data_IF_087897673533
#
_entry.id   IF_087897673533
#
_cell.length_a   1.000
_cell.length_b   1.000
_cell.length_c   1.000
_cell.angle_alpha   90.00
_cell.angle_beta   90.00
_cell.angle_gamma   90.00
#
_symmetry.space_group_name_H-M   'P 1'
#
loop_
_entity.id
_entity.type
_entity.pdbx_description
1 polymer ?
#
# COMPACT_ATOMS: atom_id res chain seq x y z
N UNK A 1 31.43 110.34 81.99
CA UNK A 1 29.98 110.00 81.78
C UNK A 1 30.14 109.47 80.25
N UNK A 2 29.97 107.39 80.02
CA UNK A 2 29.80 107.31 78.91
C UNK A 2 28.10 107.37 78.36
N UNK A 3 28.43 108.05 77.06
CA UNK A 3 27.20 107.85 76.59
C UNK A 3 26.37 106.88 75.90
N UNK A 4 25.08 106.83 76.16
CA UNK A 4 24.91 104.96 75.58
C UNK A 4 24.32 106.01 74.66
N UNK A 5 24.29 104.96 73.22
CA UNK A 5 23.11 104.97 71.61
C UNK A 5 22.01 105.09 71.80
N UNK A 6 21.49 105.77 70.70
CA UNK A 6 20.18 105.90 70.40
C UNK A 6 19.54 104.55 70.35
N UNK A 7 18.00 104.33 70.94
CA UNK A 7 17.43 103.16 70.67
C UNK A 7 17.17 102.77 69.31
N UNK A 8 16.84 103.36 68.42
CA UNK A 8 17.07 102.99 66.92
C UNK A 8 18.35 102.37 65.99
N UNK A 9 19.44 102.94 66.77
CA UNK A 9 20.51 101.95 66.87
C UNK A 9 20.56 100.83 67.43
N UNK A 10 20.10 100.17 68.45
CA UNK A 10 19.95 98.94 69.38
C UNK A 10 19.02 98.05 69.23
N UNK A 11 17.92 98.39 68.27
CA UNK A 11 16.72 97.75 67.25
C UNK A 11 17.39 97.68 66.18
N UNK A 12 17.93 98.44 65.33
CA UNK A 12 18.85 98.29 64.52
C UNK A 12 20.18 97.09 64.46
N UNK A 13 20.72 97.20 65.20
CA UNK A 13 22.04 95.72 65.77
C UNK A 13 21.05 94.90 66.12
N UNK A 14 20.01 94.61 66.94
CA UNK A 14 19.53 93.50 67.43
C UNK A 14 18.86 92.94 66.02
N UNK A 15 18.17 93.74 65.35
CA UNK A 15 17.67 93.29 63.70
C UNK A 15 18.78 92.58 62.83
N UNK A 16 19.58 92.82 63.10
CA UNK A 16 20.89 92.61 61.97
C UNK A 16 21.70 91.45 62.44
N UNK A 17 21.47 91.49 63.92
CA UNK A 17 22.07 90.35 64.41
C UNK A 17 20.89 88.47 64.61
N UNK A 18 20.01 89.24 64.53
CA UNK A 18 19.07 87.85 64.34
C UNK A 18 19.36 87.87 62.36
N UNK A 19 18.95 88.46 61.77
CA UNK A 19 18.82 88.30 60.44
C UNK A 19 20.77 87.46 60.42
N UNK A 20 21.80 87.55 60.68
CA UNK A 20 23.38 87.38 60.58
C UNK A 20 23.02 85.72 61.28
N UNK A 21 22.27 85.62 62.32
CA UNK A 21 22.04 84.45 62.68
C UNK A 21 21.41 83.45 62.14
N UNK A 22 20.19 83.75 61.59
CA UNK A 22 19.39 82.75 60.47
C UNK A 22 20.16 82.86 59.35
N UNK A 23 20.48 83.98 59.04
CA UNK A 23 21.90 83.10 57.35
C UNK A 23 22.56 82.37 58.20
N UNK A 24 23.27 82.15 59.28
CA UNK A 24 24.00 81.20 59.51
C UNK A 24 23.40 79.91 59.56
N UNK A 25 22.00 80.08 60.28
CA UNK A 25 21.39 78.79 60.44
C UNK A 25 21.43 78.00 59.02
N UNK A 26 20.63 78.75 58.04
CA UNK A 26 20.70 78.58 56.37
C UNK A 26 21.59 78.16 56.15
N UNK A 27 22.61 78.83 55.74
CA UNK A 27 24.07 78.35 55.49
C UNK A 27 24.33 76.68 56.06
N UNK A 28 24.89 76.90 57.26
CA UNK A 28 24.67 75.23 57.80
C UNK A 28 23.61 74.18 57.53
N UNK A 29 22.50 74.60 57.33
CA UNK A 29 21.80 73.42 57.15
C UNK A 29 21.91 73.28 55.64
N UNK A 30 22.14 74.41 54.93
CA UNK A 30 22.40 73.60 53.07
C UNK A 30 23.28 73.29 52.94
N UNK A 31 24.60 73.09 53.96
CA UNK A 31 26.21 72.92 53.66
C UNK A 31 25.41 71.02 54.03
N UNK A 32 24.76 70.78 55.21
CA UNK A 32 24.25 69.32 55.56
C UNK A 32 23.74 68.72 54.99
N UNK A 33 22.73 69.77 54.17
CA UNK A 33 21.70 68.68 53.36
C UNK A 33 22.35 68.41 52.32
N UNK A 34 23.12 69.49 51.41
CA UNK A 34 24.55 68.91 50.59
C UNK A 34 25.62 67.72 50.87
N UNK A 35 25.80 67.62 52.27
CA UNK A 35 26.64 66.96 52.89
C UNK A 35 25.93 65.81 52.79
N UNK A 36 24.97 65.31 53.41
CA UNK A 36 24.50 64.46 53.91
C UNK A 36 23.13 63.44 52.32
N UNK A 37 22.95 64.67 51.56
CA UNK A 37 21.95 63.93 50.07
C UNK A 37 22.98 63.18 48.81
N UNK A 38 23.73 63.54 49.04
CA UNK A 38 25.02 62.75 48.22
C UNK A 38 25.88 61.25 48.75
N UNK A 39 25.64 60.34 48.41
CA UNK A 39 25.95 59.21 48.98
C UNK A 39 27.70 59.24 48.74
N UNK A 40 28.82 59.12 50.00
CA UNK A 40 30.13 59.75 49.16
C UNK A 40 30.53 57.84 50.19
N UNK A 41 30.12 57.18 50.04
CA UNK A 41 30.33 55.52 50.07
C UNK A 41 31.36 54.85 49.47
N UNK A 42 32.90 54.37 49.53
CA UNK A 42 33.90 53.51 48.56
C UNK A 42 33.75 52.34 49.68
N UNK A 43 33.87 50.84 48.44
CA UNK A 43 34.27 49.96 48.56
C UNK A 43 35.22 49.68 49.52
N UNK A 44 34.79 48.75 50.48
CA UNK A 44 35.92 48.54 51.54
C UNK A 44 36.89 47.29 51.40
N UNK A 45 38.42 47.74 51.70
CA UNK A 45 39.24 46.66 50.48
C UNK A 45 40.27 46.31 51.66
N UNK A 46 40.31 46.98 53.12
CA UNK A 46 41.31 46.58 53.80
C UNK A 46 40.19 46.31 55.95
N UNK A 47 40.44 45.32 56.66
CA UNK A 47 39.98 45.25 57.88
C UNK A 47 40.04 46.30 58.63
N UNK A 48 40.94 47.48 58.68
CA UNK A 48 41.68 47.93 59.95
C UNK A 48 41.54 49.60 58.93
N UNK A 49 40.48 49.91 58.13
CA UNK A 49 40.72 51.50 57.38
C UNK A 49 40.21 52.29 58.67
N UNK A 50 40.60 53.78 58.43
CA UNK A 50 40.29 54.37 59.90
C UNK A 50 38.66 55.33 59.08
N UNK A 51 37.83 55.36 59.55
CA UNK A 51 35.82 55.48 59.69
C UNK A 51 35.02 54.77 59.91
N UNK A 52 33.79 54.13 59.22
CA UNK A 52 33.28 53.76 59.50
C UNK A 52 32.70 52.65 58.54
N UNK A 53 32.87 51.72 59.00
CA UNK A 53 31.71 50.05 58.00
C UNK A 53 30.58 50.64 57.97
N UNK A 54 29.89 50.43 56.46
CA UNK A 54 28.69 49.65 56.19
C UNK A 54 28.24 49.00 55.25
N UNK A 55 27.23 47.99 55.70
CA UNK A 55 26.89 46.56 54.99
C UNK A 55 25.44 47.90 54.12
N UNK A 56 25.44 47.45 53.35
CA UNK A 56 24.24 48.17 52.19
C UNK A 56 23.92 46.88 50.73
N UNK A 57 22.87 46.55 50.67
CA UNK A 57 22.54 45.45 49.75
C UNK A 57 23.60 44.19 49.50
N UNK A 58 23.90 43.90 50.45
CA UNK A 58 25.21 42.69 50.97
C UNK A 58 26.40 42.57 50.79
N UNK A 59 26.44 44.44 49.81
CA UNK A 59 27.91 44.77 49.67
C UNK A 59 29.17 45.69 51.29
N UNK A 60 30.05 45.32 51.38
CA UNK A 60 30.58 45.74 52.75
C UNK A 60 31.36 46.93 51.86
N UNK A 61 30.30 48.22 52.35
CA UNK A 61 31.32 50.05 52.22
C UNK A 61 31.72 50.61 52.81
N UNK A 62 32.06 51.07 52.65
CA UNK A 62 32.93 52.16 53.93
C UNK A 62 33.13 53.83 53.73
N UNK A 63 32.37 54.20 54.88
CA UNK A 63 32.59 56.18 54.82
C UNK A 63 34.10 55.91 55.28
N UNK A 64 34.54 57.21 54.32
CA UNK A 64 35.43 57.84 54.82
C UNK A 64 35.55 58.94 56.21
N UNK A 65 36.51 59.12 56.91
CA UNK A 65 36.09 59.60 58.23
C UNK A 65 35.94 61.90 58.00
N UNK A 66 36.39 62.08 56.74
CA UNK A 66 36.37 62.93 55.98
C UNK A 66 34.59 63.25 55.93
N UNK A 67 34.07 62.41 55.44
CA UNK A 67 32.26 62.31 55.39
C UNK A 67 31.60 61.96 56.13
N UNK A 68 32.03 62.01 57.54
CA UNK A 68 31.46 61.65 59.11
C UNK A 68 31.31 62.95 59.66
N UNK A 69 30.21 63.36 59.70
CA UNK A 69 29.97 65.04 60.72
C UNK A 69 30.27 64.05 61.80
N UNK A 70 31.13 64.92 62.60
CA UNK A 70 32.06 65.13 64.39
C UNK A 70 30.26 65.22 64.78
N UNK A 71 29.56 65.08 65.07
CA UNK A 71 28.23 64.86 65.68
C UNK A 71 28.14 65.31 67.24
N UNK A 72 29.50 64.90 67.67
CA UNK A 72 29.44 64.65 69.37
C UNK A 72 30.19 66.08 69.78
N UNK A 73 30.49 66.79 68.53
CA UNK A 73 31.14 68.24 68.95
C UNK A 73 30.28 69.25 68.66
N UNK A 74 29.40 68.95 68.19
CA UNK A 74 28.32 70.04 67.15
C UNK A 74 27.30 70.77 68.96
N UNK A 75 27.47 72.01 68.16
CA UNK A 75 26.66 73.23 69.33
C UNK A 75 25.24 72.67 68.87
N UNK A 76 24.39 73.27 69.77
CA UNK A 76 22.74 72.82 69.92
C UNK A 76 21.98 73.30 68.60
N UNK A 77 22.79 74.51 68.42
CA UNK A 77 22.38 75.03 66.42
C UNK A 77 22.75 74.20 65.67
N UNK A 78 24.25 73.60 65.63
CA UNK A 78 24.39 72.71 64.65
C UNK A 78 23.43 71.62 64.49
N UNK A 79 23.18 70.79 65.67
CA UNK A 79 22.03 69.53 65.88
C UNK A 79 20.66 69.95 65.28
N UNK A 80 20.23 71.21 65.49
CA UNK A 80 19.21 71.64 65.30
C UNK A 80 19.15 71.67 63.87
N UNK A 81 20.34 72.13 63.19
CA UNK A 81 20.43 72.39 61.81
C UNK A 81 20.29 71.22 60.89
N UNK A 82 21.39 70.17 61.75
CA UNK A 82 21.37 68.50 61.22
C UNK A 82 20.30 68.10 61.14
N UNK A 83 19.27 68.07 62.38
CA UNK A 83 17.89 67.14 61.68
C UNK A 83 17.08 67.97 61.16
N UNK A 84 16.74 69.73 60.80
CA UNK A 84 15.93 70.08 59.78
C UNK A 84 16.67 69.62 58.49
N UNK A 85 17.82 69.38 58.06
CA UNK A 85 18.66 68.81 56.77
C UNK A 85 17.95 67.25 56.85
N UNK A 86 18.01 66.11 57.34
CA UNK A 86 17.91 65.30 57.55
C UNK A 86 16.19 64.96 57.43
N UNK A 87 15.79 65.55 57.98
CA UNK A 87 13.61 65.64 57.44
C UNK A 87 13.83 66.24 55.95
N UNK A 88 14.63 66.97 55.77
CA UNK A 88 14.07 67.41 54.20
C UNK A 88 15.06 66.77 53.24
N UNK A 89 15.61 65.68 53.65
CA UNK A 89 16.35 64.95 52.31
C UNK A 89 15.30 63.78 52.53
N UNK A 90 14.78 63.27 53.79
CA UNK A 90 14.42 62.13 53.78
C UNK A 90 12.63 62.36 53.12
N UNK A 91 11.89 63.90 53.79
CA UNK A 91 10.88 64.41 52.88
C UNK A 91 11.26 64.38 51.22
N UNK A 92 12.06 64.69 50.29
CA UNK A 92 12.38 64.86 49.22
C UNK A 92 12.51 62.94 49.02
N UNK A 93 13.09 62.51 49.52
CA UNK A 93 13.58 60.46 49.18
C UNK A 93 11.84 59.65 48.87
N UNK A 94 11.01 60.33 50.25
CA UNK A 94 9.56 59.87 50.13
C UNK A 94 8.70 60.36 49.45
N UNK A 95 8.81 61.44 48.83
CA UNK A 95 8.43 61.99 47.29
C UNK A 95 8.57 61.16 46.39
N UNK A 96 10.07 61.17 46.39
CA UNK A 96 10.48 59.97 44.55
C UNK A 96 10.21 58.45 44.66
N UNK A 97 10.06 58.43 45.90
CA UNK A 97 9.68 56.72 45.83
C UNK A 97 8.25 56.45 45.71
N UNK A 98 7.76 57.42 46.39
CA UNK A 98 6.12 57.45 46.09
C UNK A 98 5.61 57.68 44.50
N UNK A 99 6.55 58.30 43.89
CA UNK A 99 6.36 58.89 42.60
C UNK A 99 6.76 57.66 41.31
N UNK A 100 7.65 57.02 42.45
CA UNK A 100 8.61 55.69 41.07
C UNK A 100 7.46 54.36 41.14
N UNK A 101 6.79 54.30 42.29
CA UNK A 101 5.77 53.18 43.06
C UNK A 101 4.57 53.46 41.70
N UNK A 102 3.95 55.05 41.60
CA UNK A 102 2.99 55.61 41.36
C UNK A 102 3.44 54.59 39.51
N UNK A 103 4.43 55.27 39.28
CA UNK A 103 4.52 55.08 37.78
C UNK A 103 4.91 53.56 37.06
N UNK A 104 5.55 52.32 38.54
CA UNK A 104 5.41 51.35 37.97
C UNK A 104 4.37 50.66 38.20
N UNK A 105 3.59 51.01 39.30
CA UNK A 105 1.97 50.96 38.96
C UNK A 105 0.98 51.02 37.85
N UNK A 106 1.25 52.42 36.97
CA UNK A 106 0.20 52.45 36.56
C UNK A 106 1.36 51.26 34.92
N UNK A 107 2.42 51.44 35.01
CA UNK A 107 3.51 50.64 33.98
C UNK A 107 2.56 49.02 33.70
N UNK A 108 3.23 48.51 34.97
CA UNK A 108 2.18 47.45 34.87
C UNK A 108 0.72 47.58 34.65
N UNK A 109 0.24 48.31 35.08
CA UNK A 109 -1.57 48.13 34.40
C UNK A 109 -1.71 48.07 33.10
N UNK A 110 -1.08 49.00 32.70
CA UNK A 110 -0.90 49.35 31.20
C UNK A 110 -0.41 48.42 30.05
N UNK A 111 0.52 47.63 30.72
CA UNK A 111 1.14 46.44 30.28
C UNK A 111 0.24 45.07 30.17
N UNK A 112 -0.17 45.38 31.43
CA UNK A 112 -1.31 44.30 31.56
C UNK A 112 -2.69 44.02 30.46
N UNK A 113 -3.38 45.21 30.46
CA UNK A 113 -4.46 46.10 29.42
C UNK A 113 -4.23 45.59 27.94
N UNK A 114 -2.80 45.97 27.51
CA UNK A 114 -2.27 45.48 26.28
C UNK A 114 -2.05 43.71 25.73
N UNK A 115 -1.77 43.77 27.03
CA UNK A 115 -1.33 41.94 26.55
C UNK A 115 -3.14 41.43 26.72
N UNK A 116 -3.97 41.83 27.42
CA UNK A 116 -5.39 41.37 27.02
C UNK A 116 -5.71 41.25 25.69
N UNK A 117 -5.28 42.71 25.07
CA UNK A 117 -6.23 43.55 24.23
C UNK A 117 -5.65 42.45 23.00
N UNK A 118 -4.19 42.80 23.09
CA UNK A 118 -3.32 41.30 21.65
C UNK A 118 -3.76 40.21 21.68
N UNK A 119 -4.06 39.28 23.25
CA UNK A 119 -4.74 38.12 22.92
C UNK A 119 -6.14 38.00 22.43
N UNK A 120 -7.10 39.24 22.86
CA UNK A 120 -8.39 38.74 22.43
C UNK A 120 -8.61 39.31 21.06
N UNK A 121 -7.54 39.96 20.07
CA UNK A 121 -7.38 40.57 18.99
C UNK A 121 -6.88 38.82 18.25
N UNK A 122 -5.96 37.98 18.71
CA UNK A 122 -5.39 37.00 18.51
C UNK A 122 -6.89 35.94 18.24
N UNK A 123 -7.47 35.87 19.40
CA UNK A 123 -8.56 35.04 19.44
C UNK A 123 -9.59 35.14 18.63
N UNK A 124 -10.20 36.04 18.08
CA UNK A 124 -10.82 36.78 16.93
C UNK A 124 -10.08 36.01 15.61
N UNK A 125 -9.50 36.23 15.16
CA UNK A 125 -8.81 36.07 14.14
C UNK A 125 -8.39 34.62 14.43
N UNK A 126 -8.56 33.53 14.98
CA UNK A 126 -8.48 32.37 15.42
C UNK A 126 -9.69 31.68 14.81
N UNK A 127 -10.73 32.81 15.65
CA UNK A 127 -12.40 32.52 15.39
C UNK A 127 -12.74 32.27 13.56
N UNK A 128 -12.08 33.44 13.14
CA UNK A 128 -12.62 33.80 11.67
C UNK A 128 -11.73 32.36 11.06
N UNK A 129 -10.64 31.84 11.08
CA UNK A 129 -9.59 31.43 10.57
C UNK A 129 -10.52 29.84 10.73
N UNK A 130 -10.58 29.51 11.92
CA UNK A 130 -10.74 28.12 11.68
C UNK A 130 -12.57 28.11 11.39
N UNK A 131 -13.23 28.73 11.82
CA UNK A 131 -14.52 28.89 10.98
C UNK A 131 -14.51 28.70 9.32
N UNK A 132 -13.49 29.56 9.07
CA UNK A 132 -12.96 29.37 7.08
C UNK A 132 -12.57 27.72 6.96
N UNK A 133 -12.14 27.46 7.89
CA UNK A 133 -11.00 25.90 7.63
C UNK A 133 -12.25 24.88 7.70
N UNK A 134 -12.94 25.28 8.55
CA UNK A 134 -14.15 24.16 8.54
C UNK A 134 -15.17 24.21 7.65
N UNK A 135 -15.60 25.28 6.77
CA UNK A 135 -16.18 25.97 5.30
C UNK A 135 -15.84 25.02 4.38
N UNK A 136 -14.51 25.61 4.40
CA UNK A 136 -13.13 25.00 3.63
C UNK A 136 -13.59 23.20 3.33
N UNK A 137 -13.24 22.62 4.30
CA UNK A 137 -12.82 20.62 4.78
C UNK A 137 -14.40 20.77 3.86
N UNK A 138 -15.47 20.98 4.79
CA UNK A 138 -16.86 20.58 4.73
C UNK A 138 -16.86 20.47 2.98
N UNK A 139 -16.69 21.56 2.18
CA UNK A 139 -16.57 22.03 0.86
C UNK A 139 -15.64 20.71 0.32
N UNK A 140 -14.78 20.70 0.44
CA UNK A 140 -13.69 19.51 0.17
C UNK A 140 -14.45 18.26 -0.01
N UNK A 141 -14.64 17.74 1.51
CA UNK A 141 -15.12 16.37 1.69
C UNK A 141 -16.64 16.38 0.77
N UNK A 142 -17.59 17.32 0.55
CA UNK A 142 -18.82 17.21 -0.37
C UNK A 142 -17.96 17.06 -1.60
N UNK A 143 -16.84 17.52 -2.25
CA UNK A 143 -16.73 17.21 -3.71
C UNK A 143 -15.72 16.29 -4.05
N UNK A 144 -14.97 16.00 -3.02
CA UNK A 144 -14.64 14.42 -2.88
C UNK A 144 -15.54 13.03 -2.67
N UNK A 145 -16.48 13.44 -1.92
CA UNK A 145 -17.31 12.39 -1.43
C UNK A 145 -18.38 12.10 -2.78
N UNK A 146 -18.91 13.46 -3.78
CA UNK A 146 -19.08 13.69 -4.84
C UNK A 146 -18.51 12.74 -5.76
N UNK A 147 -16.99 13.14 -5.89
CA UNK A 147 -16.36 12.58 -7.11
C UNK A 147 -16.28 10.83 -6.80
N UNK A 148 -16.06 10.48 -5.57
CA UNK A 148 -16.06 9.08 -5.07
C UNK A 148 -17.04 8.35 -5.56
N UNK A 149 -18.31 8.94 -5.44
CA UNK A 149 -19.57 8.75 -6.04
C UNK A 149 -19.74 8.27 -7.11
N UNK A 150 -19.34 9.07 -7.97
CA UNK A 150 -19.58 9.39 -9.40
C UNK A 150 -18.56 8.33 -9.96
N UNK A 151 -17.30 8.24 -9.37
CA UNK A 151 -16.08 6.89 -9.64
C UNK A 151 -16.28 5.61 -9.60
N UNK A 152 -17.00 5.66 -8.38
CA UNK A 152 -17.60 4.42 -7.99
C UNK A 152 -18.82 3.80 -8.62
N UNK A 153 -19.54 4.71 -9.48
CA UNK A 153 -21.22 4.18 -9.62
C UNK A 153 -20.98 4.27 -11.36
N UNK A 154 -20.20 5.23 -11.57
CA UNK A 154 -19.89 5.68 -13.28
C UNK A 154 -18.88 4.34 -13.85
N UNK A 155 -18.83 3.77 -14.78
CA UNK A 155 -18.34 2.63 -15.64
C UNK A 155 -16.75 3.57 -16.06
N UNK A 156 -16.22 2.51 -16.08
CA UNK A 156 -14.48 2.76 -16.41
C UNK A 156 -15.03 3.14 -18.55
N UNK A 157 -14.23 4.29 -18.51
CA UNK A 157 -14.41 4.63 -19.61
C UNK A 157 -13.81 3.74 -21.11
N UNK A 158 -13.06 2.88 -20.93
CA UNK A 158 -13.20 1.52 -21.47
C UNK A 158 -14.41 0.94 -21.83
N UNK A 159 -15.01 0.85 -20.73
CA UNK A 159 -15.90 0.03 -20.53
C UNK A 159 -17.59 0.24 -22.16
N UNK A 160 -17.23 0.05 -23.36
CA UNK A 160 -17.91 0.32 -23.87
C UNK A 160 -18.10 -0.62 -24.81
N UNK A 161 -18.93 -0.54 -26.00
CA UNK A 161 -19.73 -1.65 -26.38
C UNK A 161 -18.39 -2.10 -27.62
N UNK A 162 -18.36 -3.71 -28.05
CA UNK A 162 -17.11 -3.31 -28.79
C UNK A 162 -15.24 -3.73 -28.27
N UNK A 163 -15.51 -3.16 -27.00
CA UNK A 163 -14.50 -2.86 -26.21
C UNK A 163 -13.84 -4.50 -26.44
N UNK A 164 -12.62 -4.96 -26.89
CA UNK A 164 -11.69 -6.17 -26.33
C UNK A 164 -11.07 -6.04 -25.13
N UNK A 165 -11.30 -7.11 -24.13
CA UNK A 165 -11.46 -7.26 -22.63
C UNK A 165 -10.60 -8.44 -22.31
N UNK A 166 -9.79 -8.71 -21.62
CA UNK A 166 -9.88 -9.55 -20.43
C UNK A 166 -10.44 -9.74 -19.64
N UNK A 167 -11.04 -11.20 -19.59
CA UNK A 167 -11.53 -11.55 -18.51
C UNK A 167 -10.48 -12.45 -17.15
N UNK A 168 -11.34 -12.03 -15.75
CA UNK A 168 -10.23 -12.88 -14.76
C UNK A 168 -9.97 -14.12 -14.96
N UNK A 169 -9.11 -14.73 -15.13
CA UNK A 169 -8.68 -16.12 -15.26
C UNK A 169 -9.70 -17.23 -14.55
N UNK A 170 -10.67 -16.87 -12.99
CA UNK A 170 -11.43 -17.62 -12.64
C UNK A 170 -12.43 -17.93 -13.40
N UNK A 171 -13.01 -16.58 -14.30
CA UNK A 171 -14.37 -16.74 -14.72
C UNK A 171 -14.23 -17.68 -16.10
N UNK A 172 -12.42 -16.94 -16.95
CA UNK A 172 -12.18 -17.63 -17.76
C UNK A 172 -12.07 -19.08 -17.79
N UNK A 173 -11.57 -19.68 -16.72
CA UNK A 173 -11.23 -20.87 -16.57
C UNK A 173 -12.89 -21.52 -16.78
N UNK A 174 -14.48 -21.03 -16.12
CA UNK A 174 -15.36 -22.05 -16.47
C UNK A 174 -16.10 -21.80 -17.56
N UNK A 175 -15.69 -20.59 -18.67
CA UNK A 175 -15.96 -20.34 -20.15
C UNK A 175 -15.32 -21.44 -20.96
N UNK A 176 -14.15 -22.06 -20.37
CA UNK A 176 -12.87 -22.31 -21.13
C UNK A 176 -13.25 -24.03 -21.34
N UNK A 177 -14.45 -24.39 -20.15
CA UNK A 177 -15.05 -25.60 -19.78
C UNK A 177 -15.37 -26.25 -21.47
N UNK A 178 -15.04 -27.28 -21.75
CA UNK A 178 -15.62 -27.92 -23.18
C UNK A 178 -16.42 -29.52 -22.41
N UNK A 179 -17.14 -29.88 -23.60
CA UNK A 179 -18.10 -30.68 -23.47
C UNK A 179 -18.04 -31.82 -24.53
N UNK A 180 -17.44 -33.34 -23.89
CA UNK A 180 -17.21 -34.25 -25.34
C UNK A 180 -17.90 -35.07 -25.24
N UNK A 181 -18.58 -35.03 -26.62
CA UNK A 181 -19.68 -35.90 -26.58
C UNK A 181 -19.75 -36.99 -27.28
N UNK A 182 -20.54 -38.13 -26.77
CA UNK A 182 -20.31 -39.55 -27.06
C UNK A 182 -21.99 -40.17 -27.64
N UNK A 183 -21.73 -39.60 -29.03
CA UNK A 183 -23.07 -39.90 -29.60
C UNK A 183 -24.04 -41.80 -29.17
N UNK A 184 -24.81 -41.49 -28.96
CA UNK A 184 -26.32 -42.69 -28.68
C UNK A 184 -25.61 -43.54 -27.19
N UNK A 185 -24.52 -42.78 -26.33
CA UNK A 185 -24.02 -43.21 -25.18
C UNK A 185 -25.01 -42.77 -24.22
N UNK A 186 -25.00 -43.31 -22.71
CA UNK A 186 -25.58 -43.33 -21.57
C UNK A 186 -24.80 -44.01 -20.74
N UNK A 187 -25.39 -43.19 -19.40
CA UNK A 187 -25.23 -44.23 -18.12
C UNK A 187 -26.25 -43.98 -17.33
N UNK A 188 -27.25 -44.53 -16.63
CA UNK A 188 -28.49 -44.79 -15.61
C UNK A 188 -27.53 -43.98 -13.93
N UNK A 189 -26.22 -44.64 -14.09
CA UNK A 189 -25.63 -44.52 -12.65
C UNK A 189 -25.00 -43.05 -12.03
N UNK A 190 -25.79 -42.74 -11.18
CA UNK A 190 -25.24 -40.78 -11.16
C UNK A 190 -26.20 -39.97 -11.56
N UNK A 191 -27.07 -39.95 -12.24
CA UNK A 191 -28.33 -39.05 -12.48
C UNK A 191 -28.49 -38.73 -11.24
N UNK A 192 -28.63 -36.84 -10.84
CA UNK A 192 -29.02 -36.83 -9.42
C UNK A 192 -30.76 -35.71 -9.76
N UNK A 193 -30.24 -35.34 -11.03
CA UNK A 193 -31.62 -34.36 -11.74
C UNK A 193 -31.52 -34.52 -13.10
N UNK A 194 -32.80 -34.55 -13.38
CA UNK A 194 -33.43 -35.06 -14.59
C UNK A 194 -34.66 -33.48 -15.52
N UNK A 195 -34.13 -32.92 -15.93
CA UNK A 195 -35.07 -31.62 -16.57
C UNK A 195 -34.76 -31.80 -18.28
N UNK A 196 -35.99 -32.42 -18.83
CA UNK A 196 -36.10 -32.54 -20.01
C UNK A 196 -37.04 -31.16 -21.07
N UNK A 197 -36.52 -30.66 -20.39
CA UNK A 197 -37.39 -29.31 -20.89
C UNK A 197 -36.45 -28.14 -21.66
N UNK A 198 -35.35 -28.28 -21.30
CA UNK A 198 -34.32 -27.65 -21.60
C UNK A 198 -33.42 -27.63 -22.52
N UNK A 199 -33.12 -27.10 -23.52
CA UNK A 199 -32.71 -26.94 -24.83
C UNK A 199 -31.21 -27.11 -24.48
N UNK A 200 -30.14 -27.86 -25.66
CA UNK A 200 -29.16 -28.47 -25.40
C UNK A 200 -27.87 -27.40 -24.45
N UNK A 201 -27.70 -25.91 -24.91
CA UNK A 201 -27.25 -25.09 -24.77
C UNK A 201 -27.66 -24.56 -23.00
N UNK A 202 -28.88 -24.64 -22.80
CA UNK A 202 -29.11 -24.17 -21.85
C UNK A 202 -28.33 -25.64 -20.55
N UNK A 203 -28.39 -27.18 -20.69
CA UNK A 203 -27.83 -27.84 -20.23
C UNK A 203 -26.41 -27.54 -19.94
N UNK A 204 -25.69 -27.60 -21.05
CA UNK A 204 -24.20 -27.12 -21.55
C UNK A 204 -23.95 -25.56 -20.42
N UNK A 205 -24.60 -24.74 -20.32
CA UNK A 205 -24.69 -23.70 -19.42
C UNK A 205 -24.93 -24.01 -18.00
N UNK A 206 -25.80 -24.60 -17.78
CA UNK A 206 -26.27 -25.05 -16.29
C UNK A 206 -25.07 -26.46 -15.95
N UNK A 207 -24.74 -27.02 -16.78
CA UNK A 207 -23.55 -28.15 -16.05
C UNK A 207 -21.91 -27.36 -16.66
N UNK A 208 -21.68 -25.93 -16.92
CA UNK A 208 -20.32 -25.16 -16.53
C UNK A 208 -20.55 -24.47 -15.03
N UNK A 209 -21.81 -24.59 -14.16
CA UNK A 209 -21.61 -23.17 -13.49
C UNK A 209 -22.03 -24.43 -12.24
N UNK A 210 -22.62 -25.69 -12.57
CA UNK A 210 -22.27 -26.74 -11.61
C UNK A 210 -21.40 -27.40 -11.28
N UNK A 211 -20.80 -26.81 -9.81
CA UNK A 211 -19.25 -27.86 -10.32
C UNK A 211 -19.56 -29.60 -9.72
N UNK A 212 -20.70 -29.50 -9.10
CA UNK A 212 -21.06 -30.59 -8.89
C UNK A 212 -21.85 -31.77 -9.95
N UNK A 213 -22.02 -31.31 -11.11
CA UNK A 213 -21.79 -31.74 -12.69
C UNK A 213 -20.90 -32.00 -13.44
N UNK A 214 -20.86 -33.43 -13.63
CA UNK A 214 -19.58 -34.03 -14.83
C UNK A 214 -20.13 -34.29 -15.59
N UNK A 215 -21.51 -34.70 -16.01
CA UNK A 215 -21.97 -34.59 -17.23
C UNK A 215 -23.40 -34.54 -17.49
N UNK A 216 -23.85 -34.68 -18.59
CA UNK A 216 -25.62 -34.42 -18.91
C UNK A 216 -25.95 -35.19 -20.21
N UNK A 217 -26.86 -35.80 -20.16
CA UNK A 217 -27.89 -36.53 -21.44
C UNK A 217 -28.41 -35.56 -22.11
N UNK A 218 -28.68 -35.86 -23.43
CA UNK A 218 -29.73 -34.79 -24.29
C UNK A 218 -31.17 -35.21 -23.66
N UNK A 219 -31.50 -36.11 -23.22
CA UNK A 219 -32.88 -36.08 -22.36
C UNK A 219 -32.98 -35.27 -20.99
N UNK A 220 -32.12 -34.15 -21.03
CA UNK A 220 -31.84 -33.44 -19.36
C UNK A 220 -31.18 -34.46 -18.74
N UNK A 221 -30.97 -35.46 -18.19
CA UNK A 221 -30.10 -35.79 -16.91
C UNK A 221 -28.64 -35.52 -16.81
N UNK A 222 -28.76 -34.72 -15.52
CA UNK A 222 -27.48 -34.06 -15.14
C UNK A 222 -26.70 -35.65 -14.28
N UNK A 223 -25.76 -35.30 -14.15
CA UNK A 223 -24.68 -36.82 -13.48
C UNK A 223 -24.12 -36.22 -12.93
N UNK A 224 -23.71 -36.76 -11.75
CA UNK A 224 -22.33 -36.03 -10.72
C UNK A 224 -20.99 -36.80 -11.20
N UNK A 225 -21.13 -37.85 -11.25
CA UNK A 225 -20.26 -38.50 -11.82
C UNK A 225 -20.23 -39.06 -13.55
N UNK A 226 -18.61 -39.22 -13.68
CA UNK A 226 -18.54 -40.47 -15.27
C UNK A 226 -17.63 -41.41 -14.87
N UNK A 227 -18.36 -42.44 -15.66
CA UNK A 227 -17.79 -43.83 -15.34
C UNK A 227 -15.75 -43.57 -15.56
N UNK A 228 -14.90 -44.53 -14.99
CA UNK A 228 -13.53 -44.19 -15.16
C UNK A 228 -13.25 -44.41 -16.71
N UNK A 229 -14.04 -45.83 -17.25
CA UNK A 229 -13.91 -46.66 -18.53
C UNK A 229 -15.28 -46.68 -19.50
N UNK A 230 -14.61 -46.15 -20.48
CA UNK A 230 -15.78 -45.89 -21.51
C UNK A 230 -16.64 -47.06 -21.89
N UNK A 231 -16.11 -48.50 -21.68
CA UNK A 231 -16.67 -49.88 -21.63
C UNK A 231 -17.96 -49.42 -20.87
N UNK A 232 -18.45 -49.15 -19.99
CA UNK A 232 -19.03 -48.97 -19.15
C UNK A 232 -20.57 -48.18 -19.77
N UNK A 233 -20.32 -47.21 -20.38
CA UNK A 233 -21.20 -46.82 -21.43
C UNK A 233 -22.89 -47.68 -22.09
N UNK A 234 -23.60 -47.55 -21.65
CA UNK A 234 -24.73 -48.18 -22.14
C UNK A 234 -25.50 -47.29 -23.15
N UNK A 235 -26.20 -47.88 -24.54
CA UNK A 235 -26.75 -47.16 -25.04
C UNK A 235 -27.70 -46.10 -24.99
N UNK A 236 -27.58 -45.03 -24.94
CA UNK A 236 -28.89 -43.94 -25.06
C UNK A 236 -30.36 -44.61 -25.46
N UNK A 237 -30.98 -44.63 -24.27
CA UNK A 237 -32.58 -45.09 -24.42
C UNK A 237 -33.26 -43.82 -24.68
N UNK A 238 -33.28 -43.50 -25.53
CA UNK A 238 -34.41 -42.01 -25.87
C UNK A 238 -36.11 -42.96 -25.79
N UNK A 239 -37.05 -41.98 -25.73
CA UNK A 239 -38.64 -42.22 -26.10
C UNK A 239 -38.91 -41.93 -27.48
N UNK A 240 -37.84 -41.90 -28.32
CA UNK A 240 -37.80 -41.70 -29.80
C UNK A 240 -37.54 -42.93 -30.89
N UNK A 241 -38.18 -43.43 -31.28
CA UNK A 241 -37.90 -44.42 -32.46
C UNK A 241 -36.36 -43.89 -33.39
N UNK A 242 -35.94 -42.65 -33.63
CA UNK A 242 -35.00 -42.51 -34.03
C UNK A 242 -34.01 -41.56 -33.29
N UNK A 243 -32.82 -41.68 -33.40
CA UNK A 243 -31.57 -40.94 -32.64
C UNK A 243 -30.80 -39.97 -33.60
N UNK A 244 -31.22 -38.57 -32.45
CA UNK A 244 -31.07 -37.33 -33.38
C UNK A 244 -28.73 -37.28 -33.38
N UNK A 245 -28.49 -36.44 -34.30
CA UNK A 245 -27.30 -36.69 -34.26
C UNK A 245 -26.68 -36.17 -32.95
N UNK A 246 -27.38 -35.48 -32.44
CA UNK A 246 -27.00 -34.79 -30.95
C UNK A 246 -27.39 -35.44 -29.61
N UNK A 247 -27.78 -36.84 -29.71
CA UNK A 247 -28.20 -37.23 -28.80
C UNK A 247 -27.23 -38.27 -28.10
N UNK A 248 -27.00 -38.32 -27.03
CA UNK A 248 -26.00 -39.08 -25.81
C UNK A 248 -25.80 -37.81 -25.08
N UNK A 249 -24.40 -38.56 -25.01
CA UNK A 249 -23.55 -38.23 -23.58
C UNK A 249 -22.81 -37.01 -23.15
N UNK A 250 -22.79 -35.63 -22.87
CA UNK A 250 -22.05 -35.05 -22.71
C UNK A 250 -21.01 -34.82 -21.24
N UNK A 251 -19.78 -34.98 -21.74
CA UNK A 251 -18.89 -35.37 -20.28
C UNK A 251 -18.22 -34.24 -20.76
N UNK A 252 -18.11 -33.40 -19.39
CA UNK A 252 -17.41 -31.65 -18.78
C UNK A 252 -15.92 -32.53 -18.83
N UNK A 253 -15.12 -31.29 -19.42
CA UNK A 253 -14.32 -31.73 -19.34
C UNK A 253 -13.45 -29.60 -19.03
N UNK A 254 -12.52 -30.06 -18.00
CA UNK A 254 -12.06 -29.34 -17.29
C UNK A 254 -10.70 -28.53 -18.13
N UNK A 255 -10.31 -27.37 -18.15
CA UNK A 255 -8.48 -27.20 -18.77
C UNK A 255 -7.90 -27.29 -17.97
N UNK A 256 -6.84 -27.94 -18.32
CA UNK A 256 -5.32 -28.74 -17.57
C UNK A 256 -4.91 -27.74 -16.80
N UNK A 257 -4.45 -26.80 -18.04
CA UNK A 257 -3.13 -25.78 -17.38
C UNK A 257 -3.99 -24.34 -17.94
N UNK A 258 -3.47 -23.11 -17.52
CA UNK A 258 -3.93 -21.87 -18.11
C UNK A 258 -3.79 -21.01 -19.06
N UNK A 259 -2.87 -21.87 -19.90
CA UNK A 259 -2.29 -21.85 -21.41
C UNK A 259 -3.56 -22.22 -22.15
N UNK A 260 -4.30 -23.65 -22.15
CA UNK A 260 -5.61 -24.13 -22.39
C UNK A 260 -6.92 -23.18 -22.73
N UNK A 261 -6.55 -21.78 -21.52
CA UNK A 261 -7.62 -20.64 -20.73
C UNK A 261 -7.59 -20.16 -22.07
N UNK A 262 -8.64 -19.27 -22.58
CA UNK A 262 -9.00 -18.05 -23.39
C UNK A 262 -9.85 -17.34 -22.53
N UNK A 263 -8.84 -16.42 -22.16
CA UNK A 263 -9.41 -14.91 -21.23
C UNK A 263 -9.85 -13.90 -21.58
N UNK A 264 -9.61 -13.30 -23.18
CA UNK A 264 -9.56 -12.71 -24.16
C UNK A 264 -11.65 -12.84 -24.58
N UNK A 265 -11.69 -11.52 -24.16
CA UNK A 265 -13.14 -11.76 -24.94
C UNK A 265 -13.58 -10.15 -25.49
N UNK A 266 -15.20 -10.19 -26.15
CA UNK A 266 -15.43 -8.19 -26.63
C UNK A 266 -16.50 -8.44 -25.82
N UNK A 267 -16.98 -7.18 -25.59
CA UNK A 267 -17.95 -6.79 -24.68
C UNK A 267 -19.20 -6.53 -25.91
N UNK A 268 -20.38 -7.46 -25.63
CA UNK A 268 -21.60 -7.28 -26.42
C UNK A 268 -22.88 -6.36 -25.79
N UNK A 269 -22.95 -6.17 -24.18
CA UNK A 269 -23.51 -5.29 -23.59
C UNK A 269 -23.22 -4.60 -22.30
N UNK A 270 -23.26 -3.63 -22.10
CA UNK A 270 -22.86 -2.96 -21.08
C UNK A 270 -24.13 -2.28 -20.20
N UNK A 271 -23.83 -2.40 -18.67
CA UNK A 271 -24.56 -2.05 -17.75
C UNK A 271 -24.52 -0.79 -17.78
N UNK A 272 -26.11 -0.24 -16.78
CA UNK A 272 -26.17 1.55 -16.56
C UNK A 272 -25.31 2.11 -15.37
N UNK A 273 -24.56 0.97 -14.56
CA UNK A 273 -23.81 1.18 -13.72
C UNK A 273 -22.48 0.27 -13.13
N UNK A 274 -20.93 0.61 -12.82
CA UNK A 274 -20.20 -0.12 -12.35
C UNK A 274 -20.76 -1.14 -11.30
N UNK A 275 -21.92 -1.27 -11.25
CA UNK A 275 -22.27 -2.46 -10.01
C UNK A 275 -22.75 -3.95 -11.44
N UNK A 276 -23.40 -2.92 -12.08
CA UNK A 276 -24.17 -4.47 -12.92
C UNK A 276 -22.91 -5.35 -13.55
N UNK A 277 -23.30 -6.09 -14.43
CA UNK A 277 -22.35 -7.36 -15.06
C UNK A 277 -22.47 -6.57 -16.57
N UNK A 278 -21.24 -7.12 -17.42
CA UNK A 278 -21.47 -6.98 -18.61
C UNK A 278 -21.58 -8.12 -19.50
N UNK A 279 -22.04 -8.30 -20.86
CA UNK A 279 -22.20 -9.39 -21.48
C UNK A 279 -21.18 -9.48 -22.18
N UNK A 280 -20.51 -10.09 -22.30
CA UNK A 280 -18.94 -10.56 -23.04
C UNK A 280 -19.27 -12.31 -24.05
N UNK A 281 -18.49 -12.00 -24.88
CA UNK A 281 -18.38 -13.08 -25.93
C UNK A 281 -16.89 -13.03 -26.11
N UNK A 282 -16.71 -14.78 -25.38
CA UNK A 282 -14.78 -15.14 -25.61
C UNK A 282 -14.53 -15.65 -26.78
N UNK A 283 -13.41 -15.07 -26.72
CA UNK A 283 -12.81 -15.43 -28.13
C UNK A 283 -12.46 -16.85 -28.67
N UNK A 284 -12.51 -17.11 -29.76
CA UNK A 284 -12.98 -18.40 -29.98
C UNK A 284 -13.13 -19.67 -29.65
N UNK A 285 -13.91 -19.48 -28.41
CA UNK A 285 -15.06 -20.58 -28.04
C UNK A 285 -16.38 -20.39 -28.25
N UNK A 286 -16.68 -18.71 -28.34
CA UNK A 286 -17.72 -17.95 -28.63
C UNK A 286 -18.90 -17.80 -27.19
N UNK A 287 -18.29 -18.44 -26.05
CA UNK A 287 -18.92 -18.66 -25.37
C UNK A 287 -19.72 -17.33 -24.37
N UNK A 288 -20.86 -16.98 -24.16
CA UNK A 288 -21.62 -15.48 -23.95
C UNK A 288 -21.88 -15.86 -22.43
N UNK A 289 -20.62 -14.79 -21.56
CA UNK A 289 -20.92 -14.86 -19.56
C UNK A 289 -21.24 -13.31 -19.45
N UNK A 290 -21.88 -13.79 -18.54
CA UNK A 290 -22.46 -11.98 -17.89
C UNK A 290 -21.42 -11.69 -17.18
N UNK A 291 -20.27 -10.93 -16.88
CA UNK A 291 -19.11 -10.54 -15.86
C UNK A 291 -19.42 -9.25 -14.90
N UNK A 292 -18.35 -9.31 -14.25
CA UNK A 292 -18.72 -8.08 -13.08
C UNK A 292 -18.08 -7.11 -13.82
N UNK A 293 -18.14 -5.53 -14.25
CA UNK A 293 -16.81 -5.34 -14.53
C UNK A 293 -16.10 -5.15 -13.91
N UNK A 294 -15.61 -4.89 -12.78
CA UNK A 294 -14.33 -5.19 -11.86
C UNK A 294 -13.75 -6.80 -11.61
N UNK A 295 -13.71 -7.82 -12.98
CA UNK A 295 -13.32 -8.65 -13.16
C UNK A 295 -13.21 -8.46 -14.67
N UNK A 296 -13.04 -7.79 -15.32
CA UNK A 296 -12.53 -7.32 -16.68
C UNK A 296 -11.58 -6.05 -16.76
N UNK A 297 -10.81 -6.18 -17.49
CA UNK A 297 -9.62 -5.33 -17.80
C UNK A 297 -9.71 -5.55 -19.13
N UNK A 298 -8.90 -4.13 -19.97
CA UNK A 298 -8.69 -3.69 -21.18
C UNK A 298 -7.69 -4.53 -21.96
N UNK A 299 -7.78 -5.24 -23.05
CA UNK A 299 -7.05 -6.04 -23.54
C UNK A 299 -5.68 -5.48 -23.88
N UNK A 300 -5.54 -4.02 -24.17
CA UNK A 300 -4.58 -3.39 -24.91
C UNK A 300 -4.10 -2.60 -23.57
N UNK A 301 -2.97 -2.81 -22.90
CA UNK A 301 -2.56 -1.74 -21.70
C UNK A 301 -1.70 -1.01 -22.45
N UNK A 302 -1.52 0.20 -21.85
CA UNK A 302 -0.68 1.56 -22.24
C UNK A 302 0.08 1.36 -21.09
N UNK A 303 1.43 1.18 -21.83
CA UNK A 303 2.56 1.13 -20.95
C UNK A 303 3.87 2.10 -21.69
N UNK A 304 4.75 2.44 -20.63
CA UNK A 304 6.05 3.26 -20.84
C UNK A 304 7.06 2.30 -21.37
N UNK A 305 8.01 2.72 -22.38
CA UNK A 305 9.02 2.33 -22.39
C UNK A 305 10.35 2.45 -21.93
N UNK A 306 10.82 2.04 -21.12
CA UNK A 306 12.46 3.09 -20.80
C UNK A 306 13.00 3.39 -21.65
N UNK A 307 13.36 2.23 -22.53
CA UNK A 307 14.49 1.90 -23.46
C UNK A 307 14.41 2.99 -24.76
N UNK A 308 12.88 2.99 -25.21
CA UNK A 308 12.57 3.88 -26.30
C UNK A 308 12.02 5.17 -26.24
N UNK A 309 11.90 5.36 -24.76
CA UNK A 309 11.61 7.04 -23.62
C UNK A 309 10.26 7.18 -24.78
N UNK A 310 9.24 6.16 -25.05
CA UNK A 310 7.61 6.50 -25.31
C UNK A 310 6.73 5.74 -24.97
N UNK A 311 5.73 6.07 -25.12
CA UNK A 311 4.37 5.58 -24.63
C UNK A 311 3.82 4.86 -25.98
N UNK A 312 3.21 3.38 -25.65
CA UNK A 312 3.03 1.82 -26.06
C UNK A 312 1.65 1.42 -26.11
N UNK A 313 1.02 0.62 -26.59
CA UNK A 313 -0.36 -0.22 -26.23
C UNK A 313 0.08 -1.52 -26.97
N UNK A 314 0.28 -2.34 -24.98
CA UNK A 314 0.55 -3.45 -25.57
C UNK A 314 -0.31 -4.52 -25.13
N UNK A 315 -0.79 -5.25 -26.23
CA UNK A 315 -1.72 -6.76 -25.96
C UNK A 315 -1.24 -7.70 -25.45
N UNK A 316 -2.28 -7.76 -24.30
CA UNK A 316 -2.34 -8.56 -23.16
C UNK A 316 -2.02 -10.10 -23.78
N UNK A 317 -2.30 -10.39 -24.53
CA UNK A 317 -2.56 -11.87 -25.62
C UNK A 317 -1.38 -11.99 -26.07
N UNK A 318 -1.30 -10.93 -27.26
CA UNK A 318 0.09 -11.46 -28.01
C UNK A 318 1.32 -11.22 -27.79
N UNK A 319 1.25 -10.33 -26.36
CA UNK A 319 2.36 -9.30 -26.21
C UNK A 319 3.16 -8.62 -27.33
N UNK A 320 2.51 -8.45 -28.57
CA UNK A 320 2.69 -7.08 -29.66
C UNK A 320 2.61 -5.75 -29.14
N UNK A 321 3.53 -4.98 -29.13
CA UNK A 321 3.57 -3.71 -28.60
C UNK A 321 2.71 -2.70 -30.29
N UNK A 322 1.73 -1.66 -30.25
CA UNK A 322 1.54 -0.71 -30.99
C UNK A 322 1.53 0.41 -30.72
N UNK A 323 1.76 1.56 -31.42
CA UNK A 323 1.47 2.94 -31.16
C UNK A 323 0.04 3.41 -30.60
N UNK A 324 -0.94 3.05 -31.38
CA UNK A 324 -2.18 3.48 -31.49
C UNK A 324 -3.13 2.40 -30.62
N UNK A 325 -4.31 3.17 -30.03
CA UNK A 325 -5.27 1.60 -29.34
C UNK A 325 -5.86 1.32 -30.45
N UNK A 326 -6.40 0.04 -30.13
CA UNK A 326 -7.38 -0.49 -31.38
C UNK A 326 -8.87 0.39 -30.65
N UNK A 327 -9.21 0.63 -32.11
CA UNK A 327 -10.90 0.95 -32.13
C UNK A 327 -11.88 0.19 -31.23
N UNK A 328 -12.51 0.33 -30.57
CA UNK A 328 -13.63 -0.73 -30.27
C UNK A 328 -14.46 -1.04 -31.55
N UNK A 329 -15.02 -2.27 -31.51
CA UNK A 329 -16.09 -2.55 -32.71
C UNK A 329 -17.68 -2.22 -32.52
N UNK A 330 -17.58 -1.23 -32.86
CA UNK A 330 -19.15 0.47 -32.91
C UNK A 330 -19.78 -0.38 -33.35
N UNK A 331 -20.00 -1.18 -34.50
CA UNK A 331 -20.99 -1.85 -35.26
C UNK A 331 -21.66 -3.40 -35.16
N UNK A 332 -22.63 -3.33 -34.79
CA UNK A 332 -22.95 -4.81 -34.50
C UNK A 332 -22.57 -5.91 -35.33
N UNK A 333 -22.74 -5.56 -36.34
CA UNK A 333 -22.28 -6.30 -37.45
C UNK A 333 -20.58 -7.02 -37.80
N UNK A 334 -20.53 -6.10 -37.52
CA UNK A 334 -18.87 -6.20 -37.43
C UNK A 334 -18.75 -6.82 -36.27
N UNK A 335 -18.78 -6.66 -34.71
CA UNK A 335 -18.59 -7.16 -33.64
C UNK A 335 -18.79 -8.77 -34.11
N UNK A 336 -19.77 -9.14 -34.59
CA UNK A 336 -20.90 -10.46 -35.01
C UNK A 336 -19.74 -11.16 -35.98
N UNK A 337 -19.06 -10.52 -36.86
CA UNK A 337 -18.44 -10.60 -38.28
C UNK A 337 -16.97 -11.21 -36.99
N UNK A 338 -16.47 -10.28 -36.84
CA UNK A 338 -15.06 -10.60 -35.75
C UNK A 338 -15.46 -12.01 -34.85
N UNK A 339 -16.38 -12.00 -33.97
CA UNK A 339 -16.68 -13.02 -33.37
C UNK A 339 -16.79 -14.49 -33.95
N UNK A 340 -17.20 -14.76 -35.00
CA UNK A 340 -17.63 -15.69 -36.02
C UNK A 340 -15.94 -15.84 -36.70
N UNK A 341 -15.71 -14.88 -36.99
CA UNK A 341 -13.79 -15.01 -37.68
C UNK A 341 -12.77 -15.93 -36.31
N UNK A 342 -12.59 -15.40 -35.18
CA UNK A 342 -12.06 -16.10 -34.23
C UNK A 342 -12.49 -17.54 -34.16
N UNK A 343 -13.93 -17.95 -34.29
CA UNK A 343 -14.52 -18.91 -33.62
C UNK A 343 -14.11 -19.48 -34.55
N UNK A 344 -14.01 -19.92 -35.75
CA UNK A 344 -13.42 -20.51 -37.00
C UNK A 344 -11.89 -20.40 -37.06
N UNK A 345 -10.91 -19.45 -36.46
CA UNK A 345 -9.43 -19.52 -36.57
C UNK A 345 -9.57 -20.61 -35.45
N UNK A 346 -9.90 -20.42 -34.60
CA UNK A 346 -9.69 -21.04 -32.93
C UNK A 346 -10.59 -22.68 -33.36
N UNK A 347 -11.46 -22.98 -34.32
CA UNK A 347 -11.58 -24.58 -34.58
C UNK A 347 -11.04 -25.29 -35.43
N UNK A 348 -10.29 -24.17 -36.27
CA UNK A 348 -8.99 -24.51 -37.74
C UNK A 348 -8.04 -25.18 -36.98
N UNK A 349 -7.24 -24.12 -35.85
CA UNK A 349 -6.31 -24.69 -34.55
C UNK A 349 -6.66 -25.62 -33.76
N UNK A 350 -7.76 -26.26 -33.11
CA UNK A 350 -7.70 -27.34 -32.53
C UNK A 350 -7.78 -28.48 -33.77
N UNK A 351 -8.57 -28.67 -35.13
CA UNK A 351 -8.92 -29.49 -35.74
C UNK A 351 -7.08 -29.60 -36.32
N UNK A 352 -6.19 -28.80 -36.27
CA UNK A 352 -4.64 -29.33 -36.53
C UNK A 352 -3.92 -29.67 -35.60
N UNK A 353 -4.65 -29.38 -34.44
CA UNK A 353 -4.34 -30.18 -32.94
C UNK A 353 -3.92 -31.69 -33.04
N UNK A 354 -5.12 -31.90 -33.31
CA UNK A 354 -5.97 -32.82 -33.41
C UNK A 354 -5.39 -33.75 -34.76
N UNK A 355 -5.37 -33.22 -35.85
CA UNK A 355 -4.43 -34.26 -36.72
C UNK A 355 -2.56 -34.46 -36.41
N UNK A 356 -2.29 -33.36 -35.92
CA UNK A 356 -1.26 -33.42 -35.16
C UNK A 356 -0.58 -34.72 -34.00
N UNK A 357 -2.25 -34.78 -33.18
CA UNK A 357 -2.23 -35.59 -32.21
C UNK A 357 -2.42 -36.96 -33.42
N UNK A 358 -2.99 -37.20 -33.62
CA UNK A 358 -3.68 -38.55 -34.52
C UNK A 358 -2.34 -39.27 -35.17
N UNK A 359 -1.32 -38.34 -35.64
CA UNK A 359 0.09 -38.42 -36.12
C UNK A 359 0.68 -38.98 -35.45
N UNK A 360 1.29 -38.56 -33.80
CA UNK A 360 2.13 -38.99 -33.09
C UNK A 360 1.32 -40.05 -32.46
N UNK A 361 0.31 -40.76 -31.94
CA UNK A 361 -0.33 -41.61 -31.94
C UNK A 361 -0.03 -42.38 -32.87
N UNK A 362 0.13 -42.37 -34.49
CA UNK A 362 0.14 -43.27 -35.58
C UNK A 362 1.96 -43.82 -35.29
N UNK A 363 2.69 -43.19 -35.55
CA UNK A 363 3.63 -43.06 -35.07
C UNK A 363 4.16 -43.53 -33.63
N UNK A 364 3.57 -43.38 -32.13
CA UNK A 364 3.73 -44.29 -31.47
C UNK A 364 3.85 -45.46 -31.64
N UNK A 365 2.53 -45.99 -32.59
CA UNK A 365 1.59 -47.46 -32.60
C UNK A 365 2.44 -48.27 -33.36
N UNK A 366 3.07 -48.04 -34.54
CA UNK A 366 4.24 -48.20 -35.45
C UNK A 366 5.84 -48.16 -34.34
N UNK A 367 6.33 -47.71 -33.77
CA UNK A 367 7.11 -48.13 -32.96
C UNK A 367 7.12 -49.09 -31.84
N UNK A 368 5.82 -49.04 -31.30
CA UNK A 368 5.34 -50.19 -30.46
C UNK A 368 5.23 -51.19 -31.27
N UNK A 369 4.77 -51.60 -32.27
CA UNK A 369 4.50 -52.81 -33.35
C UNK A 369 6.11 -53.37 -33.56
N UNK A 370 7.12 -51.99 -33.88
CA UNK A 370 7.72 -52.56 -34.75
C UNK A 370 9.22 -52.93 -33.09
N UNK A 371 9.12 -52.80 -32.36
CA UNK A 371 9.32 -53.08 -30.85
C UNK A 371 8.68 -54.31 -30.60
N UNK A 372 7.73 -54.73 -30.89
CA UNK A 372 6.99 -55.99 -30.41
C UNK A 372 7.89 -57.08 -31.43
N UNK A 373 7.78 -56.64 -32.66
CA UNK A 373 8.69 -57.77 -34.16
C UNK A 373 9.92 -57.67 -33.45
N UNK A 374 10.67 -57.13 -33.14
CA UNK A 374 11.99 -57.25 -32.91
C UNK A 374 12.24 -58.09 -31.61
N UNK A 375 11.18 -57.80 -30.80
CA UNK A 375 11.07 -59.11 -29.65
C UNK A 375 10.96 -60.21 -30.27
N UNK A 376 9.83 -60.48 -30.73
CA UNK A 376 9.83 -62.15 -31.40
C UNK A 376 10.78 -62.86 -31.84
N UNK A 377 11.38 -61.69 -33.25
CA UNK A 377 13.03 -62.44 -33.80
C UNK A 377 13.75 -62.48 -32.72
N UNK A 378 14.13 -61.88 -31.76
CA UNK A 378 15.50 -62.09 -30.89
C UNK A 378 15.11 -63.40 -29.90
N UNK A 379 13.30 -63.43 -29.45
CA UNK A 379 13.24 -64.92 -29.35
C UNK A 379 13.01 -66.08 -29.85
N UNK A 380 12.87 -66.11 -31.23
CA UNK A 380 12.96 -67.06 -32.55
C UNK A 380 14.74 -66.90 -32.48
N UNK A 381 15.76 -66.21 -32.81
CA UNK A 381 16.68 -66.42 -32.43
C UNK A 381 17.64 -67.04 -31.48
N UNK A 382 17.06 -66.83 -30.18
CA UNK A 382 17.40 -67.43 -28.78
C UNK A 382 16.87 -69.11 -28.70
N UNK A 383 15.82 -68.85 -29.24
CA UNK A 383 15.15 -70.80 -29.47
C UNK A 383 16.13 -71.65 -30.63
N UNK A 384 16.73 -70.95 -31.53
CA UNK A 384 17.47 -71.23 -32.46
C UNK A 384 18.64 -71.71 -32.26
N UNK A 385 18.95 -70.55 -31.51
CA UNK A 385 20.24 -70.83 -30.50
C UNK A 385 20.84 -72.38 -29.82
N UNK A 386 19.43 -72.44 -28.75
CA UNK A 386 19.62 -73.67 -27.87
C UNK A 386 19.72 -74.22 -28.36
N UNK A 387 18.56 -74.72 -29.55
CA UNK A 387 18.94 -76.11 -30.02
C UNK A 387 20.33 -76.39 -30.97
N UNK A 388 20.78 -75.06 -31.32
CA UNK A 388 22.18 -75.15 -31.73
C UNK A 388 22.90 -75.93 -31.26
N UNK A 389 22.95 -75.21 -29.69
CA UNK A 389 23.77 -76.07 -28.38
C UNK A 389 23.36 -77.62 -28.05
N UNK A 390 22.61 -77.77 -27.75
CA UNK A 390 22.16 -79.03 -27.89
C UNK A 390 22.26 -79.90 -29.01
N UNK A 391 21.78 -79.48 -30.45
CA UNK A 391 23.20 -80.21 -31.26
C UNK A 391 24.18 -80.45 -31.21
N UNK A 392 25.06 -79.79 -31.02
CA UNK A 392 26.40 -79.43 -30.65
C UNK A 392 26.46 -80.40 -29.50
N UNK A 393 25.94 -80.18 -28.22
CA UNK A 393 26.15 -81.69 -27.31
C UNK A 393 25.90 -82.68 -27.49
N UNK A 394 25.20 -83.47 -28.75
CA UNK A 394 25.07 -84.77 -28.93
C UNK A 394 26.04 -84.61 -30.01
N UNK A 395 26.75 -84.01 -30.69
CA UNK A 395 27.58 -84.67 -31.76
C UNK A 395 28.89 -84.24 -30.94
N UNK A 396 29.29 -83.26 -29.97
CA UNK A 396 30.42 -84.14 -28.82
C UNK A 396 30.09 -85.23 -27.92
N UNK A 397 29.01 -84.97 -27.62
CA UNK A 397 28.57 -86.69 -27.15
C UNK A 397 29.07 -87.87 -27.92
N UNK A 398 28.78 -87.60 -29.46
CA UNK A 398 28.98 -88.85 -30.27
C UNK A 398 30.69 -88.71 -30.19
N UNK A 399 30.82 -87.73 -30.98
CA UNK A 399 32.66 -87.35 -30.86
C UNK A 399 33.38 -88.18 -29.98
N UNK A 400 32.93 -87.84 -27.97
CA UNK A 400 33.74 -88.77 -27.34
C UNK A 400 33.66 -90.20 -27.39
N UNK A 401 32.26 -90.65 -27.73
CA UNK A 401 31.86 -91.59 -27.96
C UNK A 401 32.63 -92.58 -28.82
N UNK A 402 32.89 -92.14 -30.21
CA UNK A 402 34.28 -92.91 -31.24
C UNK A 402 35.15 -92.33 -30.78
N UNK A 403 35.23 -91.69 -29.88
CA UNK A 403 37.20 -91.32 -29.07
C UNK A 403 37.18 -92.40 -28.06
N UNK A 404 36.42 -92.97 -27.63
CA UNK A 404 36.58 -93.74 -26.64
C UNK A 404 36.46 -95.37 -27.51
N UNK A 405 35.71 -95.79 -28.54
CA UNK A 405 35.89 -96.93 -28.99
C UNK A 405 37.13 -96.81 -29.84
N UNK A 406 37.85 -95.72 -30.39
CA UNK A 406 38.94 -95.88 -31.37
C UNK A 406 40.02 -95.87 -30.30
N UNK A 407 39.81 -95.26 -28.69
CA UNK A 407 40.93 -95.74 -27.71
C UNK A 407 40.87 -96.63 -27.53
N UNK A 408 40.18 -97.76 -26.65
CA UNK A 408 39.56 -99.06 -26.83
C UNK A 408 39.93 -100.23 -28.24
N UNK A 409 39.58 -99.76 -29.36
CA UNK A 409 40.33 -100.45 -30.35
C UNK A 409 42.23 -100.85 -29.99
N UNK A 410 42.60 -99.27 -30.21
CA UNK A 410 44.14 -99.30 -29.61
C UNK A 410 44.36 -99.96 -28.65
N UNK A 411 43.70 -99.94 -27.71
CA UNK A 411 44.08 -101.00 -26.28
C UNK A 411 44.03 -102.21 -26.83
N UNK A 412 43.12 -102.78 -27.21
CA UNK A 412 42.93 -103.80 -28.15
C UNK A 412 44.42 -104.27 -28.56
N UNK A 413 44.59 -103.62 -29.95
CA UNK A 413 45.54 -103.93 -30.45
C UNK A 413 47.05 -104.04 -30.13
N UNK A 414 47.03 -102.99 -28.68
CA UNK A 414 48.37 -103.11 -27.83
C UNK A 414 48.09 -104.42 -26.84
N UNK A 415 47.28 -105.51 -26.41
CA UNK A 415 46.77 -106.37 -26.04
C UNK A 415 46.95 -107.88 -26.63
N UNK A 416 47.23 -107.32 -28.09
CA UNK A 416 47.55 -108.43 -28.83
C UNK A 416 48.86 -109.05 -29.45
N UNK A 417 49.87 -107.48 -28.93
CA UNK A 417 51.43 -107.09 -29.11
C UNK A 417 52.34 -107.77 -27.74
N UNK A 418 51.43 -108.12 -26.79
CA UNK A 418 52.20 -108.87 -25.47
C UNK A 418 51.35 -109.82 -25.52
#
# INVERSE_FOLDING_TARGET
MKVLPPQAEIDANRASRQRDDLQAQLSERTRLVTHISVSKMGPRTQPRMPGKPVVLNHEKLWVPPENIEPIDDYSPFQLQALHRAERLVMEADEVRYKAILRFDLEYYSARRIASMFRCHRAYAKYQILTARRHAAAATIQCVYEAYLYRKAVQLPSWCVLGQQVMVAMVLARRAAIWFEFYRGRDFSAGNFATDATKSLDELKTLCRHDDKCAAFASDGSLKRFVPRQLSQLQPFTNLRTTLAPTDGLYIKRLPRSDADVIASAIITSVPHNKFGTVEVVYDGTGVIEMVPVQKLSPRFVHEYDFASDTWHYVDQVSKAQQATAPEPFAEATERQAIIDERKRLHARAKDEAYKRKVEASAVKLQCAFRSKRARAKFRHLLEVRLKELEHQAVVDAAAAKVAEKTKKRWRRWFRWWN
#
